data_IF_429573991355
#
_entry.id   IF_429573991355
#
_cell.length_a   1.000
_cell.length_b   1.000
_cell.length_c   1.000
_cell.angle_alpha   90.00
_cell.angle_beta   90.00
_cell.angle_gamma   90.00
#
_symmetry.space_group_name_H-M   'P 1'
#
loop_
_entity.id
_entity.type
_entity.pdbx_description
1 polymer ?
#
# COMPACT_ATOMS: atom_id res chain seq x y z
N UNK A 1 22.94 -8.19 11.32
CA UNK A 1 22.61 -6.73 11.39
C UNK A 1 21.24 -6.81 11.57
N UNK A 2 21.08 -6.77 13.20
CA UNK A 2 19.86 -6.07 13.33
C UNK A 2 19.52 -4.92 13.12
N UNK A 3 18.79 -4.33 12.00
CA UNK A 3 18.19 -3.42 11.90
C UNK A 3 17.34 -2.72 13.07
N UNK A 4 17.73 -1.88 13.87
CA UNK A 4 17.02 -0.94 14.45
C UNK A 4 15.61 -0.29 13.75
N UNK A 5 14.43 -0.83 14.50
CA UNK A 5 13.08 -0.51 14.34
C UNK A 5 12.74 1.38 14.37
N UNK A 6 12.83 1.42 13.40
CA UNK A 6 13.06 3.21 13.23
C UNK A 6 11.67 3.52 13.98
N UNK A 7 11.31 3.68 15.43
CA UNK A 7 10.14 3.87 15.81
C UNK A 7 9.51 5.50 15.54
N UNK A 8 8.01 5.53 14.72
CA UNK A 8 7.96 6.08 13.93
C UNK A 8 6.13 5.78 15.01
N UNK A 9 5.26 7.01 15.09
CA UNK A 9 4.19 6.95 15.62
C UNK A 9 3.26 6.17 14.27
N UNK A 10 2.54 5.04 14.60
CA UNK A 10 1.32 4.62 13.49
C UNK A 10 0.54 5.69 12.95
N UNK A 11 0.73 5.81 11.22
CA UNK A 11 -0.62 7.00 10.84
C UNK A 11 -1.65 6.23 10.12
N UNK A 12 -2.71 7.32 11.05
CA UNK A 12 -4.13 6.90 11.18
C UNK A 12 -4.88 7.69 9.64
N UNK A 13 -5.65 6.34 9.04
CA UNK A 13 -5.61 7.52 7.97
C UNK A 13 -7.63 7.59 8.08
N UNK A 14 -8.36 8.76 7.82
CA UNK A 14 -9.69 9.08 8.11
C UNK A 14 -10.43 7.79 8.00
N UNK A 15 -9.85 6.57 6.97
CA UNK A 15 -10.86 5.52 7.11
C UNK A 15 -10.94 4.31 8.43
N UNK A 16 -9.80 5.32 9.44
CA UNK A 16 -9.74 4.23 10.54
C UNK A 16 -8.33 3.60 10.43
N UNK A 17 -7.72 3.26 8.97
CA UNK A 17 -6.75 2.28 8.95
C UNK A 17 -5.57 2.94 9.45
N UNK A 18 -4.63 2.00 9.96
CA UNK A 18 -3.16 2.41 10.70
C UNK A 18 -2.62 1.60 9.70
N UNK A 19 -1.04 2.81 9.29
CA UNK A 19 -0.02 2.05 8.20
C UNK A 19 1.36 2.89 9.29
N UNK A 20 2.11 1.95 9.26
CA UNK A 20 3.45 2.16 9.23
C UNK A 20 4.13 3.47 8.71
N UNK A 21 4.59 4.25 9.06
CA UNK A 21 5.46 5.54 8.44
C UNK A 21 6.14 5.03 7.44
N UNK A 22 6.57 4.59 5.96
CA UNK A 22 7.75 4.51 5.39
C UNK A 22 7.90 6.02 4.73
N UNK A 23 9.55 6.14 4.73
CA UNK A 23 9.99 7.12 4.12
C UNK A 23 10.23 7.19 2.50
N UNK A 24 10.20 6.09 2.13
CA UNK A 24 10.27 5.94 0.77
C UNK A 24 8.76 6.38 0.20
N UNK A 25 7.78 5.96 0.40
CA UNK A 25 6.32 6.11 0.26
C UNK A 25 5.83 7.96 0.28
N UNK A 26 6.89 8.31 1.58
CA UNK A 26 6.61 9.78 1.35
C UNK A 26 7.65 10.75 0.29
N UNK A 27 9.29 10.43 0.11
CA UNK A 27 9.57 10.47 -1.11
C UNK A 27 8.71 10.50 -2.32
N UNK A 28 8.58 9.66 -2.30
CA UNK A 28 7.94 9.24 -3.58
C UNK A 28 6.43 10.06 -4.29
N UNK A 29 5.54 10.36 -2.75
CA UNK A 29 4.52 11.54 -3.01
C UNK A 29 5.35 12.72 -3.18
N UNK A 30 5.98 12.82 -2.19
CA UNK A 30 6.63 14.50 -2.72
C UNK A 30 7.66 14.93 -4.07
N UNK A 31 8.00 13.80 -4.34
CA UNK A 31 8.86 13.66 -6.13
C UNK A 31 7.75 14.16 -7.08
N UNK A 32 6.79 12.88 -7.05
CA UNK A 32 5.41 13.27 -7.97
C UNK A 32 5.30 14.27 -8.36
N UNK A 33 4.67 15.05 -6.82
CA UNK A 33 4.17 16.32 -6.95
C UNK A 33 5.00 17.40 -7.34
N UNK A 34 6.44 17.25 -7.14
CA UNK A 34 7.01 18.32 -7.57
C UNK A 34 7.45 18.40 -9.36
N UNK A 35 7.48 16.69 -9.87
CA UNK A 35 7.36 16.77 -11.39
C UNK A 35 6.03 17.37 -11.84
N UNK A 36 5.03 17.27 -11.19
CA UNK A 36 3.96 17.69 -11.56
C UNK A 36 3.63 19.39 -11.87
N UNK A 37 4.83 19.94 -10.68
CA UNK A 37 4.57 21.33 -10.72
C UNK A 37 5.66 21.69 -11.46
N UNK A 38 6.11 20.94 -12.44
CA UNK A 38 7.13 21.31 -13.16
C UNK A 38 8.68 21.87 -12.40
N UNK A 39 8.69 20.99 -11.45
CA UNK A 39 10.19 20.32 -10.87
C UNK A 39 10.61 19.25 -11.16
N UNK A 40 11.39 18.16 -12.68
CA UNK A 40 11.88 17.69 -12.80
C UNK A 40 12.94 17.25 -11.71
N UNK A 41 12.83 16.28 -10.93
CA UNK A 41 14.49 15.54 -10.22
C UNK A 41 14.98 16.83 -8.88
N UNK A 42 13.70 16.77 -8.56
CA UNK A 42 13.45 18.14 -7.28
C UNK A 42 14.93 17.94 -6.55
N UNK A 43 15.73 18.71 -6.16
CA UNK A 43 16.36 18.52 -5.15
C UNK A 43 16.19 18.18 -3.74
N UNK A 44 15.41 18.80 -3.30
CA UNK A 44 14.84 19.53 -1.49
C UNK A 44 14.31 18.16 -1.24
N UNK A 45 13.72 16.99 -2.37
CA UNK A 45 12.62 15.88 -2.12
C UNK A 45 13.33 15.32 -0.87
N UNK A 46 14.69 14.65 -0.76
CA UNK A 46 15.64 14.21 0.26
C UNK A 46 15.04 14.67 2.02
N UNK A 47 15.56 16.06 1.49
CA UNK A 47 15.57 17.07 3.06
C UNK A 47 14.28 17.54 3.32
N UNK A 48 13.61 17.44 3.13
CA UNK A 48 11.58 17.82 3.00
C UNK A 48 11.27 16.26 3.57
N UNK A 49 11.62 15.05 3.36
CA UNK A 49 11.56 13.85 3.49
C UNK A 49 11.88 13.91 4.91
N UNK A 50 13.55 13.84 5.27
CA UNK A 50 13.98 13.65 6.41
C UNK A 50 13.65 14.85 7.82
N UNK A 51 13.30 15.94 7.30
CA UNK A 51 12.48 17.16 8.07
C UNK A 51 11.33 16.91 8.27
N UNK A 52 10.05 16.01 7.47
CA UNK A 52 9.05 15.60 8.14
C UNK A 52 9.57 13.73 8.81
N UNK A 53 9.87 13.60 8.59
CA UNK A 53 10.56 11.95 9.45
C UNK A 53 11.03 12.24 10.90
N UNK A 54 12.05 13.43 10.95
CA UNK A 54 12.69 13.63 12.38
C UNK A 54 11.45 14.24 13.04
N UNK A 55 10.39 15.45 12.47
CA UNK A 55 9.35 15.54 12.86
C UNK A 55 8.15 14.53 13.57
N UNK A 56 8.31 13.42 12.90
CA UNK A 56 7.19 12.35 13.77
C UNK A 56 7.99 11.74 14.58
N UNK A 57 9.23 11.60 14.55
CA UNK A 57 10.28 10.83 15.74
C UNK A 57 10.19 11.53 16.89
N UNK A 58 9.96 13.12 17.03
CA UNK A 58 9.91 13.70 17.72
C UNK A 58 8.44 13.89 18.81
N UNK A 59 7.73 12.91 18.08
CA UNK A 59 6.00 12.81 18.39
C UNK A 59 5.79 11.20 18.93
N UNK A 60 7.08 10.47 19.13
CA UNK A 60 6.91 9.13 19.98
C UNK A 60 6.43 8.75 20.63
N UNK A 61 5.55 9.95 21.94
CA UNK A 61 5.46 9.65 22.84
C UNK A 61 3.72 9.65 22.33
N UNK A 62 3.35 9.81 21.20
CA UNK A 62 1.90 9.52 20.51
C UNK A 62 1.34 8.18 20.01
N UNK A 63 1.25 7.34 20.61
CA UNK A 63 0.56 6.09 20.01
C UNK A 63 0.24 6.10 18.13
N UNK A 64 -0.19 7.23 17.33
CA UNK A 64 -0.64 7.45 16.22
C UNK A 64 -0.47 9.28 15.75
N UNK A 65 -0.36 9.32 14.66
CA UNK A 65 -0.74 10.84 14.31
C UNK A 65 -1.59 10.52 12.96
N UNK A 66 -2.51 11.51 12.93
CA UNK A 66 -3.73 11.17 11.72
C UNK A 66 -3.31 11.43 10.54
N UNK A 67 -2.94 11.03 9.20
CA UNK A 67 -2.88 11.31 7.79
C UNK A 67 -2.72 12.68 7.53
N UNK A 68 -4.24 13.13 7.85
CA UNK A 68 -4.42 14.46 7.55
C UNK A 68 -2.88 15.43 8.30
N UNK A 69 -3.11 15.48 9.43
CA UNK A 69 -1.66 16.60 10.21
C UNK A 69 -0.24 15.87 9.63
N UNK A 70 -0.07 14.88 8.92
CA UNK A 70 1.25 14.45 8.28
C UNK A 70 1.03 15.49 6.89
N UNK A 71 -0.29 15.63 6.06
CA UNK A 71 -0.30 15.92 4.93
C UNK A 71 -0.09 17.42 4.81
N UNK A 72 -0.53 18.20 5.96
CA UNK A 72 -0.82 19.29 6.46
C UNK A 72 1.10 19.90 6.67
N UNK A 73 1.34 18.70 7.64
CA UNK A 73 2.92 19.14 8.18
C UNK A 73 3.89 19.57 6.91
N UNK A 74 3.60 18.34 5.63
CA UNK A 74 4.80 18.50 4.37
C UNK A 74 3.95 19.86 3.92
N UNK A 75 2.58 20.03 3.87
CA UNK A 75 2.20 21.28 2.85
C UNK A 75 2.76 22.67 3.88
N UNK A 76 2.49 22.68 5.02
CA UNK A 76 3.62 23.70 5.29
C UNK A 76 5.10 23.63 4.99
N UNK A 77 5.81 22.88 5.31
CA UNK A 77 7.33 23.02 5.02
C UNK A 77 7.31 23.29 3.34
N UNK A 78 6.64 22.31 2.90
CA UNK A 78 6.48 23.35 0.91
C UNK A 78 6.37 24.87 1.09
N UNK A 79 5.52 25.15 1.75
CA UNK A 79 4.96 26.28 1.92
C UNK A 79 6.09 27.53 2.61
N UNK A 80 6.57 27.38 3.73
CA UNK A 80 7.98 27.83 4.47
C UNK A 80 9.24 27.89 3.80
N UNK A 81 9.80 26.79 3.17
CA UNK A 81 10.67 26.53 1.92
C UNK A 81 10.38 27.11 0.54
N UNK A 82 9.20 27.64 0.42
CA UNK A 82 8.84 28.73 -0.92
C UNK A 82 8.46 28.25 -2.05
N UNK A 83 8.04 26.63 -1.60
CA UNK A 83 7.62 26.07 -3.12
C UNK A 83 6.49 25.93 -2.87
N UNK A 84 5.62 27.08 -2.86
CA UNK A 84 3.94 26.92 -2.51
C UNK A 84 3.52 25.98 -4.09
N UNK A 85 3.68 26.05 -5.01
CA UNK A 85 3.49 25.40 -6.51
C UNK A 85 3.75 23.93 -6.18
N UNK A 86 3.77 23.48 -6.18
CA UNK A 86 3.76 21.56 -5.21
C UNK A 86 2.79 21.54 -4.70
N UNK A 87 1.79 22.60 -3.70
CA UNK A 87 1.15 22.21 -2.62
C UNK A 87 -0.32 21.62 -3.34
N UNK A 88 -1.05 22.39 -4.57
CA UNK A 88 -1.62 21.45 -5.15
C UNK A 88 -1.47 20.57 -5.67
N UNK A 89 -0.64 20.25 -5.67
CA UNK A 89 -0.01 18.75 -6.62
C UNK A 89 0.08 17.48 -5.67
N UNK A 90 0.78 17.72 -4.06
CA UNK A 90 0.74 17.15 -3.28
C UNK A 90 -0.53 16.59 -3.23
N UNK A 91 -1.00 15.40 -3.70
CA UNK A 91 -2.04 14.47 -3.10
C UNK A 91 -1.78 13.35 -2.45
N UNK A 92 -1.16 13.27 -1.16
CA UNK A 92 -0.66 12.05 -0.71
C UNK A 92 -1.70 11.03 -0.93
N UNK A 93 -2.08 9.68 -1.08
CA UNK A 93 -2.90 8.48 -0.91
C UNK A 93 -2.60 7.77 0.46
N UNK A 94 -2.83 6.99 1.50
CA UNK A 94 -2.46 6.31 2.36
C UNK A 94 -1.59 5.03 1.46
N UNK A 95 -0.61 4.42 1.83
CA UNK A 95 -0.05 3.67 1.31
C UNK A 95 -0.82 2.31 1.05
N UNK A 96 -0.89 1.18 -0.36
CA UNK A 96 -1.97 0.20 0.04
C UNK A 96 -1.82 -0.64 0.60
N UNK A 97 -2.98 -1.02 1.38
CA UNK A 97 -2.62 -2.70 1.97
C UNK A 97 -2.39 -4.03 1.10
N UNK A 98 -0.94 -4.27 1.48
CA UNK A 98 -0.28 -5.18 0.71
C UNK A 98 -0.93 -7.00 1.08
N UNK A 99 -0.95 -7.45 0.16
CA UNK A 99 -1.44 -8.84 0.49
C UNK A 99 -0.51 -9.69 -0.66
N UNK A 100 0.03 -11.07 0.23
CA UNK A 100 0.59 -11.88 -0.59
C UNK A 100 0.15 -12.82 -0.86
N UNK A 101 -0.29 -12.84 -2.61
CA UNK A 101 -1.17 -14.58 -2.78
C UNK A 101 -0.01 -16.09 -2.19
N UNK A 102 0.97 -15.28 -2.40
CA UNK A 102 1.69 -16.80 -2.08
C UNK A 102 2.09 -16.87 -0.36
N UNK A 103 1.88 -15.92 -0.39
CA UNK A 103 1.83 -16.41 1.53
C UNK A 103 0.17 -16.98 1.91
N UNK A 104 -0.55 -16.60 1.49
CA UNK A 104 -1.60 -17.46 1.90
C UNK A 104 -1.50 -18.76 0.54
N UNK A 105 -1.36 -18.85 -0.45
CA UNK A 105 -1.13 -20.03 -0.74
C UNK A 105 -0.15 -21.28 0.32
N UNK A 106 0.85 -20.57 0.43
CA UNK A 106 1.79 -21.47 1.82
C UNK A 106 1.24 -22.14 2.80
N UNK A 107 0.00 -21.02 3.16
CA UNK A 107 -0.37 -21.04 4.75
C UNK A 107 -1.64 -22.52 3.95
N UNK A 108 -2.64 -22.43 2.81
CA UNK A 108 -3.86 -22.88 2.88
C UNK A 108 -3.09 -24.82 2.26
N UNK A 109 -1.59 -24.55 2.42
CA UNK A 109 -0.83 -26.21 1.70
C UNK A 109 -0.76 -26.33 0.33
N UNK A 110 0.18 -26.32 -0.56
CA UNK A 110 0.41 -27.39 -1.45
C UNK A 110 -0.66 -28.19 -2.42
N UNK A 111 -1.46 -27.90 -3.39
CA UNK A 111 -2.45 -28.39 -4.32
C UNK A 111 -3.77 -28.31 -3.71
N UNK A 112 -3.78 -26.96 -2.63
CA UNK A 112 -5.72 -26.58 -2.08
C UNK A 112 -5.69 -25.23 -2.58
N UNK A 113 -6.27 -25.66 -3.96
CA UNK A 113 -6.37 -24.69 -4.56
C UNK A 113 -7.84 -23.89 -3.84
N UNK A 114 -9.34 -24.56 -3.31
CA UNK A 114 -9.94 -24.59 -2.74
C UNK A 114 -9.93 -23.61 -1.56
N UNK A 115 -8.80 -23.86 -0.48
CA UNK A 115 -8.16 -23.68 0.42
C UNK A 115 -7.61 -22.30 0.74
N UNK A 116 -7.09 -22.23 -0.40
CA UNK A 116 -6.54 -20.22 -1.03
C UNK A 116 -7.82 -19.68 -1.06
N UNK A 117 -8.91 -19.89 -2.09
CA UNK A 117 -9.88 -19.16 -2.52
C UNK A 117 -11.39 -18.87 -0.93
N UNK A 118 -11.30 -19.83 -0.04
CA UNK A 118 -11.79 -19.64 0.92
C UNK A 118 -10.99 -18.79 1.95
N UNK A 119 -9.57 -18.78 2.07
CA UNK A 119 -8.53 -18.03 2.77
C UNK A 119 -8.64 -16.26 2.39
N UNK A 120 -8.67 -16.26 0.80
CA UNK A 120 -8.21 -15.60 0.19
C UNK A 120 -9.63 -14.27 0.09
N UNK A 121 -10.70 -15.17 0.43
CA UNK A 121 -12.11 -14.46 0.14
C UNK A 121 -12.25 -14.03 1.73
N UNK A 122 -12.28 -14.43 2.92
CA UNK A 122 -11.94 -14.20 4.00
C UNK A 122 -11.35 -12.58 4.40
N UNK A 123 -9.88 -13.09 3.84
CA UNK A 123 -8.89 -11.64 3.99
C UNK A 123 -9.50 -10.57 3.19
N UNK A 124 -10.28 -10.60 2.01
CA UNK A 124 -10.73 -9.49 1.13
C UNK A 124 -11.85 -9.33 2.19
N UNK A 125 -12.75 -9.66 2.60
CA UNK A 125 -14.21 -9.41 3.28
C UNK A 125 -13.97 -8.82 4.41
N UNK A 126 -12.77 -9.65 5.26
CA UNK A 126 -12.15 -8.07 6.36
C UNK A 126 -11.46 -6.67 5.79
N UNK A 127 -11.17 -7.08 4.66
CA UNK A 127 -10.50 -5.71 3.97
C UNK A 127 -11.92 -4.58 3.74
N UNK A 128 -12.65 -5.39 3.16
CA UNK A 128 -14.21 -4.55 2.86
C UNK A 128 -14.80 -3.69 4.02
N UNK A 129 -14.86 -4.67 5.40
CA UNK A 129 -15.32 -3.95 6.22
C UNK A 129 -14.31 -3.24 6.94
N UNK A 130 -13.16 -3.18 6.83
CA UNK A 130 -12.27 -1.97 7.45
C UNK A 130 -12.20 -0.52 6.05
N UNK A 131 -13.08 -0.67 5.48
CA UNK A 131 -12.72 0.47 4.75
C UNK A 131 -11.55 1.22 4.24
N UNK A 132 -10.68 0.20 3.79
CA UNK A 132 -9.54 0.40 3.40
C UNK A 132 -9.73 1.18 1.31
N UNK A 133 -8.82 1.86 1.36
CA UNK A 133 -9.14 2.48 0.18
C UNK A 133 -8.35 2.34 -1.17
N UNK A 134 -7.46 1.06 -0.85
CA UNK A 134 -6.30 0.62 -2.18
C UNK A 134 -5.60 -0.63 -1.06
N UNK A 135 -5.70 -1.61 -2.32
CA UNK A 135 -5.48 -2.94 -2.06
C UNK A 135 -4.29 -3.48 -3.21
N UNK A 136 -3.27 -4.16 -2.30
CA UNK A 136 -2.06 -3.98 -3.11
C UNK A 136 -2.24 -5.89 -3.61
N UNK A 137 -2.53 -7.03 -4.22
CA UNK A 137 -2.49 -8.43 -4.42
C UNK A 137 -0.94 -8.46 -5.35
N UNK A 138 0.12 -8.82 -4.55
CA UNK A 138 1.44 -9.79 -5.12
C UNK A 138 1.77 -10.63 -4.86
N UNK A 139 2.97 -11.24 -5.99
CA UNK A 139 2.94 -12.23 -6.01
C UNK A 139 2.21 -13.37 -6.88
N UNK A 140 1.59 -13.46 -7.30
CA UNK A 140 0.38 -14.17 -8.41
C UNK A 140 0.84 -14.93 -8.95
N UNK A 141 2.20 -14.99 -9.76
CA UNK A 141 3.11 -15.79 -10.35
C UNK A 141 3.66 -16.65 -9.40
N UNK A 142 4.16 -16.52 -8.97
CA UNK A 142 4.84 -17.77 -7.33
C UNK A 142 3.67 -18.33 -6.46
N UNK A 143 2.99 -17.80 -6.46
CA UNK A 143 1.42 -18.56 -6.29
C UNK A 143 1.05 -19.32 -6.58
N UNK A 144 1.01 -19.12 -7.98
CA UNK A 144 0.29 -20.24 -8.92
C UNK A 144 0.92 -21.41 -9.00
N UNK A 145 2.67 -21.23 -9.24
CA UNK A 145 3.46 -22.39 -9.29
C UNK A 145 3.46 -23.04 -8.12
N UNK A 146 3.47 -22.28 -6.90
CA UNK A 146 3.38 -23.34 -5.69
C UNK A 146 2.07 -24.61 -5.42
N UNK A 147 0.97 -23.65 -5.78
CA UNK A 147 -0.61 -24.73 -5.66
C UNK A 147 -0.49 -25.16 -6.81
N UNK A 148 0.43 -25.54 -8.32
CA UNK A 148 0.50 -26.42 -9.12
C UNK A 148 1.78 -27.64 -8.88
N UNK A 149 2.41 -26.66 -7.92
CA UNK A 149 3.97 -28.03 -7.95
C UNK A 149 5.02 -28.00 -8.91
N UNK A 150 4.83 -26.73 -9.96
CA UNK A 150 5.65 -26.73 -10.88
C UNK A 150 6.73 -25.38 -10.80
N UNK A 151 7.85 -26.05 -11.32
CA UNK A 151 9.06 -24.88 -11.51
C UNK A 151 8.67 -24.42 -12.56
N UNK A 152 8.22 -25.07 -13.89
CA UNK A 152 8.01 -24.17 -15.18
C UNK A 152 6.46 -24.22 -15.32
N UNK A 153 6.13 -22.66 -16.10
CA UNK A 153 5.02 -22.84 -16.17
C UNK A 153 4.61 -23.03 -17.42
N UNK A 154 3.39 -23.69 -16.97
CA UNK A 154 2.33 -24.32 -18.06
C UNK A 154 1.21 -23.51 -18.74
N UNK A 155 0.44 -24.14 -19.67
CA UNK A 155 -1.11 -23.58 -19.94
C UNK A 155 -1.74 -23.59 -18.69
N UNK A 156 -1.69 -24.83 -17.45
CA UNK A 156 -2.44 -25.32 -16.14
C UNK A 156 -2.34 -24.20 -15.13
N UNK A 157 -1.24 -23.62 -15.52
CA UNK A 157 -0.69 -22.13 -14.84
C UNK A 157 -1.68 -20.94 -15.20
N UNK A 158 -1.71 -21.06 -16.26
CA UNK A 158 -2.35 -19.50 -16.87
C UNK A 158 -4.29 -19.61 -17.15
N UNK A 159 -4.62 -20.85 -16.60
CA UNK A 159 -5.79 -21.13 -16.30
C UNK A 159 -5.72 -21.03 -15.06
N UNK A 160 -5.52 -21.50 -13.92
CA UNK A 160 -5.23 -21.19 -12.44
C UNK A 160 -4.91 -19.15 -12.49
N UNK A 161 -4.29 -18.85 -12.78
CA UNK A 161 -4.15 -17.31 -13.24
C UNK A 161 -5.26 -16.71 -13.28
N UNK A 162 -6.20 -16.96 -14.60
CA UNK A 162 -7.15 -16.39 -14.86
C UNK A 162 -7.98 -16.70 -13.74
N UNK A 163 -8.37 -18.01 -12.97
CA UNK A 163 -9.09 -17.99 -12.13
C UNK A 163 -9.33 -17.10 -10.98
N UNK A 164 -8.15 -17.00 -10.46
CA UNK A 164 -7.61 -15.89 -9.44
C UNK A 164 -8.08 -14.75 -9.59
N UNK A 165 -7.76 -14.34 -10.62
CA UNK A 165 -8.00 -12.51 -11.45
C UNK A 165 -9.41 -12.61 -11.49
N UNK A 166 -10.19 -13.48 -12.09
CA UNK A 166 -11.71 -13.35 -12.08
C UNK A 166 -12.03 -13.32 -10.27
N UNK A 167 -12.45 -13.95 -10.13
CA UNK A 167 -12.54 -14.64 -8.52
C UNK A 167 -12.25 -13.16 -7.56
N UNK A 168 -11.29 -12.45 -7.82
CA UNK A 168 -10.79 -11.20 -7.14
C UNK A 168 -11.64 -9.60 -7.71
N UNK A 169 -11.99 -10.24 -8.86
CA UNK A 169 -12.59 -9.34 -9.44
C UNK A 169 -14.23 -9.22 -9.20
N UNK A 170 -14.64 -10.46 -9.18
CA UNK A 170 -15.83 -10.81 -8.61
C UNK A 170 -16.38 -10.46 -7.00
N UNK A 171 -15.42 -10.84 -6.15
CA UNK A 171 -15.41 -10.45 -4.80
C UNK A 171 -15.73 -8.70 -5.28
N UNK A 172 -14.82 -7.89 -5.73
CA UNK A 172 -14.76 -6.65 -5.33
C UNK A 172 -15.61 -5.90 -6.16
N UNK A 173 -16.49 -6.85 -7.36
CA UNK A 173 -17.24 -6.27 -7.94
C UNK A 173 -18.80 -6.22 -7.65
N UNK A 174 -19.16 -7.09 -6.45
CA UNK A 174 -20.19 -7.25 -5.68
C UNK A 174 -20.34 -5.89 -4.70
N UNK A 175 -18.79 -5.70 -4.16
CA UNK A 175 -18.30 -4.68 -3.07
C UNK A 175 -18.91 -3.03 -2.96
N UNK A 176 -19.11 -3.16 -4.64
CA UNK A 176 -19.48 -1.67 -5.55
C UNK A 176 -20.07 -1.07 -4.70
N UNK A 177 -20.36 -1.02 -3.69
CA UNK A 177 -21.65 0.08 -2.33
C UNK A 177 -20.48 0.60 -1.38
N UNK A 178 -18.89 0.14 -1.54
CA UNK A 178 -17.92 0.89 -1.08
C UNK A 178 -17.23 2.02 -1.37
N UNK A 179 -16.74 3.17 -0.87
CA UNK A 179 -15.55 3.65 -1.17
C UNK A 179 -14.20 2.93 -2.72
N UNK A 180 -14.36 3.58 -3.70
CA UNK A 180 -13.57 3.53 -4.72
C UNK A 180 -11.94 2.05 -4.44
N UNK A 181 -12.54 0.83 -4.06
CA UNK A 181 -10.98 0.32 -3.81
C UNK A 181 -10.49 -0.04 -4.90
N UNK A 182 -9.04 0.90 -4.69
CA UNK A 182 -8.45 0.69 -5.91
C UNK A 182 -7.40 -0.49 -5.68
N UNK A 183 -7.81 -1.93 -5.96
CA UNK A 183 -6.87 -3.25 -6.41
C UNK A 183 -6.20 -3.12 -7.58
N UNK A 184 -5.08 -3.82 -7.23
CA UNK A 184 -3.85 -3.41 -8.22
C UNK A 184 -3.55 -5.54 -7.97
N UNK A 185 -3.23 -6.07 -9.41
CA UNK A 185 -2.43 -7.35 -9.18
C UNK A 185 -1.30 -7.15 -9.85
N UNK A 186 0.12 -7.89 -8.98
CA UNK A 186 1.58 -7.91 -9.69
C UNK A 186 1.73 -8.72 -8.98
#
# INVERSE_FOLDING_TARGET
MVAFKEEFPYLKAETGQLFEFDRGWLREAITRAANDAGYPSWWLTDHVTESIAFYLRLRNDESFVAFTQLSQTVRYVLKVIGYKEIIPHFSPAPPPVTISLFEIAYAAGAGYELALFDMLSRRLDLLLQTHVTSVQLVALNPCVKHLRGTRVWSRSCDVLRAEIVSFVREKLSVAKDLPELNCSLR
#
